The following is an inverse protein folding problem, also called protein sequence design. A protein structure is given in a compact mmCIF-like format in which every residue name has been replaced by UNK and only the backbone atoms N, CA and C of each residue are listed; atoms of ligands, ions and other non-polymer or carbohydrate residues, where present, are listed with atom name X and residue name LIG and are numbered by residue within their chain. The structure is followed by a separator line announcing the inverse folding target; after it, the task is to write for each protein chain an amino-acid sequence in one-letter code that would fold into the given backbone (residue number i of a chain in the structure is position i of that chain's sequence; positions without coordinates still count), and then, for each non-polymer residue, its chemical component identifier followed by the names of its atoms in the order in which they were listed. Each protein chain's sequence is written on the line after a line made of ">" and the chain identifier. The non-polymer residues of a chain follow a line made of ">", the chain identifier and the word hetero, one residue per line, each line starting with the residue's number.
data_IF_700170635164
#
_entry.id   IF_700170635164
#
_cell.length_a   1.000
_cell.length_b   1.000
_cell.length_c   1.000
_cell.angle_alpha   90.00
_cell.angle_beta   90.00
_cell.angle_gamma   90.00
#
_symmetry.space_group_name_H-M   'P 1'
#
loop_
_entity.id
_entity.type
_entity.pdbx_description
1 polymer ?
#
# COMPACT_ATOMS: atom_id res chain seq x y z
N UNK A 1 -2.31 -26.39 24.40
CA UNK A 1 -2.16 -25.07 24.96
C UNK A 1 -3.45 -24.49 23.37
N UNK A 2 -3.14 -24.53 21.87
CA UNK A 2 -4.07 -23.86 20.90
C UNK A 2 -5.54 -24.87 20.61
N UNK A 3 -5.56 -26.26 20.64
CA UNK A 3 -6.65 -27.31 20.83
C UNK A 3 -7.59 -27.08 21.88
N UNK A 4 -7.33 -26.43 23.14
CA UNK A 4 -8.37 -25.96 24.02
C UNK A 4 -9.14 -24.73 23.65
N UNK A 5 -8.35 -24.05 23.19
CA UNK A 5 -9.73 -22.90 22.61
C UNK A 5 -10.81 -23.06 21.79
N UNK A 6 -10.69 -24.40 21.40
CA UNK A 6 -11.27 -24.59 20.36
C UNK A 6 -12.49 -25.35 20.63
N UNK A 7 -12.41 -25.94 22.29
CA UNK A 7 -13.41 -27.15 22.49
C UNK A 7 -14.51 -26.20 23.15
N UNK A 8 -15.31 -26.10 22.03
CA UNK A 8 -17.25 -25.75 22.94
C UNK A 8 -18.07 -27.32 22.51
N UNK A 9 -19.03 -27.78 23.28
CA UNK A 9 -19.02 -29.11 23.24
C UNK A 9 -19.62 -29.21 22.35
N UNK A 10 -19.51 -30.24 21.03
CA UNK A 10 -20.18 -31.36 20.58
C UNK A 10 -19.23 -32.75 19.78
N UNK A 11 -19.13 -33.80 20.70
CA UNK A 11 -17.76 -34.55 20.57
C UNK A 11 -17.82 -35.41 19.39
N UNK A 12 -18.49 -35.87 18.50
CA UNK A 12 -18.84 -36.51 17.28
C UNK A 12 -18.64 -36.05 15.29
N UNK A 13 -19.40 -35.12 16.10
CA UNK A 13 -19.55 -34.23 13.98
C UNK A 13 -18.45 -33.34 14.17
N UNK A 14 -18.14 -32.74 15.08
CA UNK A 14 -17.74 -31.24 15.14
C UNK A 14 -15.81 -31.89 14.59
N UNK A 15 -15.39 -32.66 15.11
CA UNK A 15 -13.90 -32.81 14.24
C UNK A 15 -13.17 -32.43 13.42
N UNK A 16 -14.04 -32.50 12.08
CA UNK A 16 -13.45 -32.23 10.51
C UNK A 16 -14.14 -31.13 10.47
N UNK A 17 -14.91 -30.34 11.54
CA UNK A 17 -15.24 -29.07 11.04
C UNK A 17 -14.19 -27.82 11.82
N UNK A 18 -13.60 -28.73 13.36
CA UNK A 18 -12.81 -28.12 14.25
C UNK A 18 -11.48 -28.24 13.53
N UNK A 19 -10.72 -29.59 12.45
CA UNK A 19 -10.02 -29.76 11.61
C UNK A 19 -9.89 -28.53 10.40
N UNK A 20 -11.01 -28.39 9.92
CA UNK A 20 -10.63 -27.26 8.93
C UNK A 20 -10.47 -25.66 9.08
N UNK A 21 -11.32 -25.32 10.09
CA UNK A 21 -10.75 -23.96 10.60
C UNK A 21 -9.58 -23.87 11.56
N UNK A 22 -9.04 -25.31 11.99
CA UNK A 22 -7.83 -25.42 12.80
C UNK A 22 -6.51 -25.05 11.68
N UNK A 23 -6.86 -25.74 10.87
CA UNK A 23 -6.07 -25.66 9.08
C UNK A 23 -5.95 -24.20 8.58
N UNK A 24 -7.45 -23.34 8.58
CA UNK A 24 -7.24 -22.34 8.06
C UNK A 24 -6.78 -21.31 8.91
N UNK A 25 -6.66 -21.62 10.51
CA UNK A 25 -6.26 -20.64 11.42
C UNK A 25 -4.27 -20.92 11.02
N UNK A 26 -3.78 -22.09 10.85
CA UNK A 26 -2.42 -21.98 10.62
C UNK A 26 -2.10 -21.71 10.24
N UNK A 27 -2.91 -21.80 8.67
CA UNK A 27 -2.44 -21.24 6.87
C UNK A 27 -2.24 -19.63 7.07
N UNK A 28 -3.27 -19.09 8.17
CA UNK A 28 -3.24 -17.20 8.28
C UNK A 28 -1.95 -17.12 8.83
N UNK A 29 -2.03 -17.74 9.63
CA UNK A 29 -0.68 -17.74 10.49
C UNK A 29 0.65 -17.87 10.06
N UNK A 30 0.97 -18.78 9.42
CA UNK A 30 2.19 -19.13 8.32
C UNK A 30 2.09 -18.11 7.25
N UNK A 31 1.24 -17.32 6.47
CA UNK A 31 1.48 -16.36 5.53
C UNK A 31 1.32 -14.70 6.84
N UNK A 32 1.44 -14.67 7.48
CA UNK A 32 2.10 -14.09 8.61
C UNK A 32 0.80 -12.72 8.84
N UNK A 33 -0.36 -13.49 8.65
CA UNK A 33 -1.62 -12.97 9.15
C UNK A 33 -1.33 -12.50 10.31
N UNK A 34 -1.67 -11.32 11.74
CA UNK A 34 -1.83 -11.82 13.14
C UNK A 34 -3.36 -12.54 13.46
N UNK A 35 -2.82 -13.16 14.74
CA UNK A 35 -2.67 -14.08 15.63
C UNK A 35 -4.59 -13.07 15.85
N UNK A 36 -4.68 -12.19 15.90
CA UNK A 36 -6.04 -11.69 16.47
C UNK A 36 -6.98 -11.38 15.12
N UNK A 37 -6.26 -11.02 13.90
CA UNK A 37 -7.14 -10.73 12.81
C UNK A 37 -7.53 -12.39 12.14
N UNK A 38 -6.43 -13.29 12.17
CA UNK A 38 -6.87 -14.39 11.83
C UNK A 38 -8.02 -15.05 12.64
N UNK A 39 -7.93 -15.27 13.71
CA UNK A 39 -9.16 -15.64 14.71
C UNK A 39 -10.57 -14.52 14.80
N UNK A 40 -10.04 -13.12 14.47
CA UNK A 40 -11.05 -12.50 13.51
C UNK A 40 -12.49 -13.20 12.52
N UNK A 41 -11.30 -13.32 11.16
CA UNK A 41 -11.43 -13.93 10.15
C UNK A 41 -12.24 -14.90 10.14
N UNK A 42 -11.97 -16.08 10.79
CA UNK A 42 -12.25 -17.32 11.47
C UNK A 42 -14.08 -17.50 11.98
N UNK A 43 -13.98 -16.73 13.14
CA UNK A 43 -15.29 -16.32 13.69
C UNK A 43 -16.21 -16.31 12.81
N UNK A 44 -15.50 -14.59 12.09
CA UNK A 44 -17.08 -14.27 10.95
C UNK A 44 -17.25 -15.19 9.99
N UNK A 45 -16.26 -16.43 9.62
CA UNK A 45 -16.42 -17.29 8.40
C UNK A 45 -17.27 -18.15 9.27
N UNK A 46 -17.27 -18.57 10.27
CA UNK A 46 -17.83 -19.50 10.70
C UNK A 46 -19.53 -19.26 11.09
N UNK A 47 -19.78 -18.02 11.50
CA UNK A 47 -20.70 -17.21 11.86
C UNK A 47 -21.62 -17.05 10.30
N UNK A 48 -20.79 -16.98 9.65
CA UNK A 48 -21.90 -16.98 8.01
C UNK A 48 -22.42 -18.09 7.55
N UNK A 49 -21.26 -19.14 7.65
CA UNK A 49 -21.73 -20.53 6.94
C UNK A 49 -22.45 -21.44 7.89
N UNK A 50 -22.51 -21.24 9.14
CA UNK A 50 -23.36 -21.49 9.76
C UNK A 50 -25.11 -21.18 9.67
N UNK A 51 -25.15 -19.92 9.48
CA UNK A 51 -25.80 -19.41 8.93
C UNK A 51 -27.12 -19.69 7.92
N UNK A 52 -25.91 -20.13 6.81
CA UNK A 52 -26.07 -20.82 5.36
C UNK A 52 -26.71 -21.65 5.42
N UNK A 53 -26.24 -22.69 6.84
CA UNK A 53 -26.73 -24.12 6.88
C UNK A 53 -25.29 -24.67 6.10
N UNK A 54 -24.72 -24.36 5.38
CA UNK A 54 -23.07 -25.16 4.17
C UNK A 54 -22.07 -25.40 5.89
N UNK A 55 -21.94 -24.90 6.74
CA UNK A 55 -20.68 -25.18 7.88
C UNK A 55 -19.63 -26.66 7.71
N UNK A 56 -20.42 -27.68 6.71
CA UNK A 56 -19.29 -28.92 6.62
C UNK A 56 -18.93 -28.47 5.12
N UNK A 57 -19.64 -27.05 4.36
CA UNK A 57 -18.69 -27.44 3.04
C UNK A 57 -17.50 -26.80 3.02
N UNK A 58 -16.45 -27.50 2.55
CA UNK A 58 -14.99 -26.88 2.56
C UNK A 58 -14.68 -25.97 1.79
N UNK A 59 -15.65 -25.79 0.39
CA UNK A 59 -15.84 -25.24 -0.92
C UNK A 59 -16.39 -23.29 -0.39
N UNK A 60 -17.28 -23.65 0.77
CA UNK A 60 -18.36 -22.85 1.27
C UNK A 60 -17.65 -22.04 2.43
N UNK A 61 -16.65 -22.89 2.81
CA UNK A 61 -15.68 -21.95 3.84
C UNK A 61 -15.07 -21.19 3.61
N UNK A 62 -13.89 -21.90 2.26
CA UNK A 62 -13.14 -21.57 1.48
C UNK A 62 -13.38 -19.79 0.65
N UNK A 63 -14.37 -19.99 0.76
CA UNK A 63 -15.41 -19.14 -0.25
C UNK A 63 -15.58 -17.65 0.45
N UNK A 64 -16.15 -17.93 2.12
CA UNK A 64 -16.78 -17.21 2.99
C UNK A 64 -15.54 -16.28 3.57
N UNK A 65 -14.33 -17.40 3.96
CA UNK A 65 -12.81 -16.43 4.00
C UNK A 65 -12.36 -15.69 3.17
N UNK A 66 -12.30 -16.25 1.63
CA UNK A 66 -12.49 -15.23 0.65
C UNK A 66 -12.43 -14.19 0.06
N UNK A 67 -14.47 -14.06 0.80
CA UNK A 67 -15.03 -12.90 0.64
C UNK A 67 -14.70 -11.90 1.88
N UNK A 68 -14.64 -12.33 3.15
CA UNK A 68 -14.42 -11.61 4.17
C UNK A 68 -12.83 -10.62 4.00
N UNK A 69 -11.81 -11.03 3.30
CA UNK A 69 -10.54 -10.62 3.33
C UNK A 69 -10.65 -9.33 1.81
N UNK A 70 -11.42 -10.02 0.75
CA UNK A 70 -11.80 -9.02 0.05
C UNK A 70 -12.62 -7.79 -0.05
N UNK A 71 -13.19 -7.83 1.41
CA UNK A 71 -14.25 -7.00 2.08
C UNK A 71 -13.04 -6.44 3.08
N UNK A 72 -12.13 -6.45 3.11
CA UNK A 72 -11.13 -5.87 4.32
C UNK A 72 -10.46 -4.70 3.56
N UNK A 73 -10.03 -5.34 2.44
CA UNK A 73 -9.29 -4.65 1.34
C UNK A 73 -9.93 -3.68 0.75
N UNK A 74 -10.79 -2.78 0.68
CA UNK A 74 -11.19 -2.01 -0.37
C UNK A 74 -10.27 -1.10 -1.19
N UNK A 75 -10.33 -2.24 -2.94
CA UNK A 75 -9.17 -1.51 -3.88
C UNK A 75 -9.84 -0.26 -4.45
N UNK A 76 -8.78 1.16 -4.21
CA UNK A 76 -9.63 2.13 -4.96
C UNK A 76 -9.39 2.34 -6.54
N UNK A 77 -9.43 2.82 -7.62
CA UNK A 77 -9.58 3.08 -9.05
C UNK A 77 -8.03 3.50 -9.33
N UNK A 78 -6.90 3.72 -8.19
CA UNK A 78 -5.79 4.36 -8.63
C UNK A 78 -5.54 5.55 -8.71
N UNK A 79 -4.61 6.36 -8.93
CA UNK A 79 -4.55 7.99 -9.27
C UNK A 79 -5.70 8.15 -10.26
N UNK A 80 -6.21 9.04 -10.44
CA UNK A 80 -7.46 9.36 -11.32
C UNK A 80 -7.22 10.79 -11.48
N UNK A 81 -6.67 11.16 -12.89
CA UNK A 81 -6.41 12.69 -13.28
C UNK A 81 -8.03 13.98 -13.67
N UNK A 82 -7.93 14.89 -13.75
CA UNK A 82 -8.89 15.61 -13.51
C UNK A 82 -8.47 16.99 -15.15
N UNK A 83 -9.09 17.13 -15.76
CA UNK A 83 -8.38 18.17 -17.05
C UNK A 83 -8.40 19.32 -16.53
N UNK A 84 -7.49 19.90 -16.92
CA UNK A 84 -6.76 21.47 -16.67
C UNK A 84 -6.30 21.37 -15.26
N UNK A 85 -5.95 20.49 -14.35
CA UNK A 85 -5.94 20.00 -12.86
C UNK A 85 -4.48 19.45 -13.02
N UNK A 86 -3.62 19.76 -12.68
CA UNK A 86 -1.98 19.19 -12.14
C UNK A 86 -2.81 18.18 -10.80
N UNK A 87 -2.39 16.95 -11.03
CA UNK A 87 -2.72 16.23 -9.92
C UNK A 87 -0.96 15.71 -9.36
N UNK A 88 -0.88 15.89 -7.99
CA UNK A 88 0.11 16.22 -7.22
C UNK A 88 -0.25 14.64 -5.90
N UNK A 89 0.73 13.84 -6.42
CA UNK A 89 0.80 12.56 -6.00
C UNK A 89 2.29 12.21 -4.59
N UNK A 90 2.69 11.62 -3.48
CA UNK A 90 3.42 11.48 -2.81
C UNK A 90 3.73 10.44 -2.39
N UNK A 91 4.32 9.48 -2.22
CA UNK A 91 4.52 8.52 -1.73
C UNK A 91 5.63 8.45 -0.74
N UNK A 92 5.40 7.85 0.68
CA UNK A 92 5.85 7.69 1.93
C UNK A 92 5.66 6.70 2.26
N UNK A 93 6.74 6.48 3.44
CA UNK A 93 6.93 5.05 3.99
C UNK A 93 8.54 4.25 4.06
N UNK A 94 8.41 3.24 4.67
CA UNK A 94 9.79 2.89 5.68
C UNK A 94 11.13 2.66 4.46
N UNK A 95 12.10 2.16 4.74
CA UNK A 95 13.14 2.41 3.58
C UNK A 95 13.17 1.09 3.36
N UNK A 96 13.39 0.80 1.88
CA UNK A 96 13.60 -0.44 0.97
C UNK A 96 12.34 -0.95 0.31
N UNK A 97 10.95 -0.42 1.12
CA UNK A 97 9.75 -0.85 0.35
C UNK A 97 9.21 -0.53 -0.95
N UNK A 98 10.39 0.03 -1.61
CA UNK A 98 9.95 0.44 -2.99
C UNK A 98 9.46 1.37 -3.91
N UNK A 99 9.66 2.60 -2.84
CA UNK A 99 9.16 3.78 -3.19
C UNK A 99 9.56 4.50 -4.54
N UNK A 100 10.98 4.66 -4.88
CA UNK A 100 11.38 4.87 -6.09
C UNK A 100 11.18 4.41 -7.68
N UNK A 101 11.26 2.82 -6.78
CA UNK A 101 11.10 1.97 -7.96
C UNK A 101 9.21 2.28 -8.69
N UNK A 102 8.15 2.09 -7.77
CA UNK A 102 6.62 2.26 -7.52
C UNK A 102 6.71 3.39 -8.23
N UNK A 103 7.04 5.04 -8.08
CA UNK A 103 7.37 6.17 -8.71
C UNK A 103 7.50 6.22 -10.37
N UNK A 104 8.48 5.39 -10.69
CA UNK A 104 9.25 4.90 -11.59
C UNK A 104 8.09 4.17 -12.90
N UNK A 105 7.41 3.22 -12.43
CA UNK A 105 6.88 2.77 -12.61
C UNK A 105 5.00 3.43 -13.28
N UNK A 106 4.62 4.27 -12.13
CA UNK A 106 3.38 4.87 -11.95
C UNK A 106 3.77 5.68 -13.47
N UNK A 107 4.81 6.50 -13.37
CA UNK A 107 5.37 7.20 -14.17
C UNK A 107 5.72 6.94 -15.49
N UNK A 108 5.92 5.94 -15.77
CA UNK A 108 6.01 5.07 -17.18
C UNK A 108 5.03 4.65 -17.80
N UNK A 109 3.78 4.39 -16.31
CA UNK A 109 2.15 4.19 -17.01
C UNK A 109 1.84 5.04 -17.49
N UNK A 110 1.62 6.35 -16.51
CA UNK A 110 1.02 7.27 -17.09
C UNK A 110 1.45 8.13 -18.31
N UNK A 111 2.59 7.92 -18.63
CA UNK A 111 3.23 8.69 -19.71
C UNK A 111 3.48 7.85 -20.83
N UNK A 112 3.75 6.36 -21.10
CA UNK A 112 3.58 5.37 -21.99
C UNK A 112 2.62 5.14 -22.59
N UNK A 113 1.49 4.46 -21.87
CA UNK A 113 0.58 3.91 -21.56
C UNK A 113 -0.97 4.99 -22.02
N UNK A 114 -0.86 5.68 -21.34
CA UNK A 114 -2.03 6.79 -20.92
C UNK A 114 -1.58 8.72 -21.65
N UNK A 115 -0.53 8.53 -21.89
CA UNK A 115 0.35 9.57 -22.90
C UNK A 115 0.21 11.24 -22.15
N UNK A 116 0.13 10.92 -20.65
CA UNK A 116 0.27 12.29 -19.86
C UNK A 116 1.47 12.87 -19.72
N UNK A 117 1.41 13.96 -19.58
CA UNK A 117 1.99 15.04 -19.09
C UNK A 117 2.77 14.79 -17.68
N UNK A 118 4.30 13.94 -17.39
CA UNK A 118 4.43 13.82 -15.96
C UNK A 118 5.85 14.31 -15.43
N UNK A 119 5.93 15.06 -14.68
CA UNK A 119 6.94 15.40 -13.79
C UNK A 119 7.08 14.47 -12.53
N UNK A 120 8.46 14.47 -12.02
CA UNK A 120 8.85 13.80 -10.91
C UNK A 120 9.74 14.98 -9.92
N UNK A 121 9.17 14.75 -8.82
CA UNK A 121 10.17 15.40 -7.81
C UNK A 121 11.04 14.60 -7.07
N UNK A 122 12.04 14.79 -6.35
CA UNK A 122 12.69 14.01 -5.59
C UNK A 122 13.11 14.78 -4.34
N UNK A 123 12.78 14.23 -2.94
CA UNK A 123 13.09 15.20 -1.81
C UNK A 123 14.08 14.13 -0.85
N UNK A 124 14.41 12.71 -2.11
CA UNK A 124 15.59 12.04 -1.12
C UNK A 124 17.11 12.12 -1.43
N UNK A 125 17.36 13.63 -0.59
CA UNK A 125 18.73 14.24 -1.28
C UNK A 125 19.76 13.67 -0.35
N UNK A 126 19.47 12.61 0.55
CA UNK A 126 20.21 11.83 1.36
C UNK A 126 20.78 10.65 0.76
N UNK A 127 20.46 9.98 -0.04
CA UNK A 127 20.64 8.78 -1.38
C UNK A 127 21.20 9.99 -2.48
N UNK A 128 22.57 9.97 -2.96
CA UNK A 128 22.86 10.39 -4.09
C UNK A 128 22.59 9.39 -5.45
N UNK A 129 22.92 8.10 -4.70
CA UNK A 129 22.35 6.60 -5.85
C UNK A 129 21.13 6.55 -6.10
N UNK A 130 20.58 7.13 -4.96
CA UNK A 130 18.74 7.27 -4.92
C UNK A 130 18.47 8.47 -6.35
N UNK A 131 18.77 9.69 -5.81
CA UNK A 131 18.42 10.52 -6.96
C UNK A 131 18.90 10.40 -8.39
N UNK A 132 20.18 9.72 -8.61
CA UNK A 132 21.13 9.60 -10.10
C UNK A 132 20.16 8.27 -10.46
N UNK A 133 19.87 7.27 -9.96
CA UNK A 133 18.52 6.03 -9.97
C UNK A 133 17.50 6.55 -10.55
N UNK A 134 16.68 7.75 -9.77
CA UNK A 134 15.43 8.26 -10.28
C UNK A 134 15.69 9.03 -11.83
N UNK A 135 16.29 9.77 -11.93
CA UNK A 135 16.95 10.77 -12.93
C UNK A 135 17.13 10.02 -14.47
N UNK A 136 18.02 8.49 -13.79
CA UNK A 136 17.84 7.76 -14.89
C UNK A 136 17.09 6.97 -15.52
N UNK A 137 15.68 7.39 -14.70
CA UNK A 137 14.46 7.12 -15.08
C UNK A 137 13.62 8.06 -15.92
N UNK A 138 13.56 8.85 -15.21
CA UNK A 138 13.35 10.11 -15.97
C UNK A 138 13.60 10.39 -17.49
N UNK A 139 15.43 10.32 -17.53
CA UNK A 139 15.85 10.63 -19.00
C UNK A 139 15.60 9.48 -19.54
N UNK A 140 15.47 7.95 -19.34
CA UNK A 140 15.22 7.22 -20.22
C UNK A 140 13.41 7.42 -20.54
N UNK A 141 12.32 7.83 -19.94
CA UNK A 141 10.83 7.92 -20.32
C UNK A 141 11.29 9.60 -20.86
N UNK A 142 11.91 10.51 -20.78
CA UNK A 142 12.01 11.84 -21.12
C UNK A 142 10.72 12.65 -19.99
N UNK A 143 11.18 12.55 -19.05
CA UNK A 143 10.38 13.47 -17.86
C UNK A 143 11.37 14.43 -17.15
N UNK A 144 10.36 15.74 -17.20
CA UNK A 144 11.14 16.51 -16.05
C UNK A 144 11.10 16.32 -15.02
N UNK A 145 12.15 16.37 -14.21
CA UNK A 145 12.56 16.24 -12.80
C UNK A 145 13.18 17.13 -12.40
N UNK A 146 13.08 17.02 -10.79
CA UNK A 146 13.54 17.96 -9.91
C UNK A 146 14.06 17.71 -8.43
N UNK A 147 14.96 18.47 -8.10
CA UNK A 147 15.47 17.62 -6.54
C UNK A 147 15.50 18.54 -6.16
N UNK A 148 14.97 18.72 -4.79
CA UNK A 148 14.27 19.01 -3.98
C UNK A 148 14.50 19.32 -2.22
N UNK A 149 15.78 19.99 -1.74
CA UNK A 149 16.07 19.53 -0.39
C UNK A 149 15.17 21.17 0.43
N UNK A 150 14.55 21.73 0.35
CA UNK A 150 13.97 22.53 0.78
C UNK A 150 12.90 23.20 1.10
N UNK A 151 11.63 23.18 1.59
CA UNK A 151 10.32 23.88 1.48
C UNK A 151 10.21 24.83 0.50
N UNK A 152 11.36 26.17 0.56
CA UNK A 152 10.93 26.85 -0.85
C UNK A 152 11.33 26.44 -2.46
N UNK A 153 12.59 25.38 -1.79
CA UNK A 153 12.84 24.77 -3.68
C UNK A 153 11.85 23.65 -3.83
N UNK A 154 11.31 23.31 -3.12
CA UNK A 154 9.77 22.29 -3.36
C UNK A 154 8.28 23.79 -3.69
N UNK A 155 8.18 24.89 -3.27
CA UNK A 155 7.31 25.88 -4.27
C UNK A 155 7.88 26.14 -5.60
N UNK A 156 8.83 25.98 -5.75
CA UNK A 156 9.33 26.47 -6.77
C UNK A 156 9.47 25.06 -7.55
N UNK A 157 10.11 24.21 -7.46
CA UNK A 157 9.33 22.88 -8.49
C UNK A 157 8.24 22.84 -8.54
N UNK A 158 7.43 22.73 -8.07
CA UNK A 158 5.98 22.69 -7.95
C UNK A 158 5.32 23.64 -9.23
N UNK A 159 5.89 24.81 -8.80
CA UNK A 159 5.48 26.02 -9.82
C UNK A 159 5.84 25.67 -11.48
N UNK A 160 7.13 25.52 -11.26
CA UNK A 160 7.56 24.66 -12.74
C UNK A 160 7.07 24.04 -13.27
N UNK A 161 6.24 22.84 -12.64
CA UNK A 161 5.43 21.44 -12.66
C UNK A 161 4.58 22.09 -13.28
N UNK A 162 3.83 23.22 -12.68
CA UNK A 162 2.02 23.51 -12.66
C UNK A 162 1.58 23.33 -14.18
N UNK A 163 2.29 22.80 -15.29
CA UNK A 163 1.43 23.00 -16.79
C UNK A 163 1.55 21.65 -16.75
N UNK A 164 1.95 20.49 -16.16
CA UNK A 164 1.66 19.02 -15.84
C UNK A 164 0.17 18.62 -15.88
N UNK A 165 0.54 17.63 -16.28
CA UNK A 165 -1.00 16.58 -15.75
C UNK A 165 -1.10 16.28 -14.54
N UNK A 166 0.11 15.31 -14.35
CA UNK A 166 0.76 14.23 -12.62
C UNK A 166 1.94 15.13 -12.26
N UNK A 167 2.06 15.28 -10.93
CA UNK A 167 3.55 15.08 -10.41
C UNK A 167 3.44 14.31 -9.35
N UNK A 168 4.69 13.27 -9.31
CA UNK A 168 4.95 12.09 -8.59
C UNK A 168 6.06 13.15 -7.53
N UNK A 169 5.74 12.68 -6.09
CA UNK A 169 7.40 13.27 -4.88
C UNK A 169 7.52 11.96 -4.56
N UNK A 170 8.96 11.52 -4.98
CA UNK A 170 9.51 10.31 -4.02
C UNK A 170 10.63 11.15 -2.84
N UNK A 171 10.29 10.43 -2.20
CA UNK A 171 10.52 10.44 -0.79
C UNK A 171 11.40 9.29 -0.41
N UNK A 172 12.59 9.99 0.52
CA UNK A 172 13.48 8.99 1.35
C UNK A 172 12.05 8.37 2.27
N UNK A 173 13.13 6.74 2.83
CA UNK A 173 12.81 5.98 3.72
C UNK A 173 12.41 6.72 4.89
N UNK A 174 11.45 6.48 5.78
CA UNK A 174 11.65 7.27 7.45
C UNK A 174 10.86 5.78 7.91
N UNK A 175 11.64 6.11 8.93
CA UNK A 175 10.92 5.31 10.25
C UNK A 175 10.06 6.23 10.86
N UNK A 176 8.46 5.64 10.89
CA UNK A 176 8.03 5.96 11.63
C UNK A 176 7.95 6.32 12.96
N UNK A 177 9.54 6.10 14.12
CA UNK A 177 9.44 6.33 14.76
C UNK A 177 10.40 7.66 14.99
N UNK A 178 11.30 8.35 13.73
CA UNK A 178 11.67 8.88 13.68
C UNK A 178 10.93 10.39 13.28
N UNK A 179 10.40 11.05 14.63
CA UNK A 179 9.41 11.83 14.73
C UNK A 179 10.32 13.28 14.19
N UNK A 180 11.23 13.51 13.86
CA UNK A 180 12.14 14.92 13.54
C UNK A 180 11.94 14.83 12.14
N UNK A 181 12.36 13.45 11.37
CA UNK A 181 12.31 13.73 10.09
C UNK A 181 10.99 13.48 9.74
N UNK A 182 9.96 13.02 10.12
CA UNK A 182 8.70 13.24 9.96
C UNK A 182 8.06 14.59 9.53
N UNK A 183 8.30 15.19 10.68
CA UNK A 183 8.39 17.03 10.53
C UNK A 183 9.00 17.24 9.03
N UNK A 184 10.22 17.29 8.98
CA UNK A 184 10.70 17.62 8.15
C UNK A 184 9.81 16.89 6.69
N UNK A 185 9.56 16.31 6.48
CA UNK A 185 8.66 15.57 5.23
C UNK A 185 7.47 16.24 5.14
N UNK A 186 6.89 16.60 6.44
CA UNK A 186 5.58 17.21 6.45
C UNK A 186 5.60 18.45 6.05
N UNK A 187 7.06 19.23 6.58
CA UNK A 187 6.87 20.77 6.38
C UNK A 187 7.22 20.47 4.42
N UNK A 188 7.88 19.81 3.90
CA UNK A 188 7.99 19.79 2.42
C UNK A 188 6.99 19.19 2.06
N UNK A 189 6.37 17.87 2.28
CA UNK A 189 4.59 17.67 1.60
C UNK A 189 3.44 18.95 1.90
N UNK A 190 3.83 19.86 2.79
CA UNK A 190 2.68 20.86 2.68
C UNK A 190 2.78 21.53 1.66
N UNK A 191 4.11 22.18 1.29
CA UNK A 191 4.43 23.14 0.10
C UNK A 191 4.40 22.71 -1.16
N UNK A 192 4.66 20.90 -1.21
CA UNK A 192 4.18 20.44 -2.49
C UNK A 192 2.69 20.26 -2.64
N UNK A 193 1.81 20.69 -1.71
CA UNK A 193 0.70 20.83 -1.71
C UNK A 193 -0.35 19.53 -2.50
N UNK A 194 0.26 18.64 -1.96
CA UNK A 194 -0.19 17.19 -2.16
C UNK A 194 -1.09 16.75 -2.32
N UNK A 195 -1.81 16.34 -3.08
CA UNK A 195 -3.37 15.99 -3.36
C UNK A 195 -3.63 14.70 -3.02
N UNK A 196 -2.67 13.79 -3.06
CA UNK A 196 -2.70 12.27 -2.35
C UNK A 196 -1.38 12.08 -1.73
N UNK A 197 -1.39 11.21 -0.58
CA UNK A 197 -0.53 10.85 0.07
C UNK A 197 -0.33 9.47 0.30
N UNK A 198 0.28 8.68 -0.38
CA UNK A 198 0.17 6.93 -0.24
C UNK A 198 0.97 6.58 0.57
N UNK A 199 1.01 5.67 1.35
CA UNK A 199 1.81 5.14 2.22
C UNK A 199 2.05 3.50 1.64
N UNK A 200 3.49 3.39 1.02
CA UNK A 200 3.95 2.30 0.66
C UNK A 200 4.73 1.14 1.60
N UNK A 201 3.95 0.13 1.59
CA UNK A 201 4.41 -1.23 2.48
C UNK A 201 5.03 -2.20 1.56
N UNK A 202 5.76 -2.79 2.15
CA UNK A 202 6.00 -4.57 1.99
C UNK A 202 5.31 -5.28 2.22
N UNK A 203 4.67 -6.00 1.50
CA UNK A 203 3.37 -7.50 1.21
C UNK A 203 4.30 -8.86 1.95
N UNK A 204 5.89 -8.65 2.48
CA UNK A 204 6.58 -9.65 2.83
C UNK A 204 7.14 -9.41 4.31
N UNK A 205 6.53 -8.67 5.19
CA UNK A 205 7.23 -7.80 6.50
C UNK A 205 7.03 -9.27 7.52
#
# INVERSE_FOLDING_TARGET
>A
RVKQLYNGDDQSRSSDLSDAFFHGFTDLIDVGINEHIARQLLQSTRAQVQASGLAQDRDAIRSTLHQLVEDLLPVTGGIRLAEGKTRRVALVGPTGVGKTTTIAKLAANFRLRERRRVGLVTVDTYRVAAVEQLRTYADIIDLPMEVVSTPREMREAIARLSDLDLVLVDTAGRSPRDQIKIQELKSLLNEARADEVHLVQSCTA
#
